data_IF_037596266334
#
_entry.id   IF_037596266334
#
_cell.length_a   1.000
_cell.length_b   1.000
_cell.length_c   1.000
_cell.angle_alpha   90.00
_cell.angle_beta   90.00
_cell.angle_gamma   90.00
#
_symmetry.space_group_name_H-M   'P 1'
#
loop_
_entity.id
_entity.type
_entity.pdbx_description
1 polymer ?
#
# COMPACT_ATOMS: atom_id res chain seq x y z
N UNK A 1 12.18 -32.77 -1.51
CA UNK A 1 12.47 -31.42 -2.33
C UNK A 1 11.44 -30.82 -1.29
N UNK A 2 12.67 -29.16 -0.44
CA UNK A 2 11.87 -28.45 0.18
C UNK A 2 10.13 -27.70 -0.20
N UNK A 3 9.65 -26.98 0.50
CA UNK A 3 8.22 -25.85 -0.51
C UNK A 3 9.75 -24.70 -1.00
N UNK A 4 9.35 -24.33 -2.07
CA UNK A 4 10.28 -23.61 -2.85
C UNK A 4 8.91 -21.81 -2.67
N UNK A 5 9.58 -20.73 -1.81
CA UNK A 5 8.95 -20.04 -1.41
C UNK A 5 8.89 -18.70 -2.63
N UNK A 6 9.65 -18.93 -3.36
CA UNK A 6 9.83 -18.18 -4.49
C UNK A 6 10.54 -17.09 -4.12
N UNK A 7 11.58 -16.04 -5.17
CA UNK A 7 11.76 -14.67 -5.23
C UNK A 7 11.10 -13.63 -6.00
N UNK A 8 10.00 -13.40 -4.88
CA UNK A 8 9.13 -11.83 -5.64
C UNK A 8 10.19 -10.78 -5.31
N UNK A 9 9.60 -9.94 -6.26
CA UNK A 9 10.51 -8.88 -6.79
C UNK A 9 10.33 -7.52 -5.64
N UNK A 10 8.82 -7.81 -5.22
CA UNK A 10 8.93 -6.82 -3.70
C UNK A 10 8.19 -7.70 -2.40
N UNK A 11 8.52 -7.66 -1.31
CA UNK A 11 8.27 -8.22 -0.05
C UNK A 11 8.95 -7.26 1.23
N UNK A 12 8.12 -8.02 2.46
CA UNK A 12 8.27 -7.26 3.34
C UNK A 12 7.13 -5.94 3.58
N UNK A 13 7.69 -5.39 4.83
CA UNK A 13 6.29 -3.81 5.14
C UNK A 13 6.90 -3.07 4.46
N UNK A 14 5.59 -2.59 3.02
CA UNK A 14 6.00 -1.57 2.79
C UNK A 14 4.67 -0.52 2.97
N UNK A 15 5.09 0.90 3.33
CA UNK A 15 3.87 1.87 3.82
C UNK A 15 3.16 2.24 2.34
N UNK A 16 1.92 2.30 2.68
CA UNK A 16 0.70 3.57 1.71
C UNK A 16 0.84 4.44 2.48
N UNK A 17 1.91 5.72 2.15
CA UNK A 17 2.57 7.09 2.66
C UNK A 17 0.88 7.71 2.42
N UNK A 18 0.41 8.52 3.78
CA UNK A 18 -0.15 9.52 3.44
C UNK A 18 0.33 10.56 3.15
N UNK A 19 -0.26 11.80 2.40
CA UNK A 19 0.05 13.15 1.40
C UNK A 19 -0.51 14.08 3.23
N UNK A 20 0.56 14.18 3.40
CA UNK A 20 0.72 15.80 4.73
C UNK A 20 -0.02 16.84 3.49
N UNK A 21 -1.21 17.57 4.41
CA UNK A 21 -1.46 18.80 4.08
C UNK A 21 -0.89 20.51 5.18
N UNK A 22 -0.83 21.02 4.27
CA UNK A 22 -0.79 22.41 5.19
C UNK A 22 -1.31 23.70 4.53
N UNK A 23 -2.24 24.06 5.11
CA UNK A 23 -3.08 25.76 4.63
C UNK A 23 -3.94 25.12 3.42
N UNK A 24 -4.15 23.83 3.43
CA UNK A 24 -4.84 22.93 2.27
C UNK A 24 -3.61 22.53 0.76
N UNK A 25 -2.65 23.15 0.57
CA UNK A 25 -1.44 22.56 -0.23
C UNK A 25 -0.67 21.34 0.64
N UNK A 26 -0.40 20.71 -0.38
CA UNK A 26 0.97 19.56 -0.11
C UNK A 26 1.80 20.33 0.67
N UNK A 27 2.23 19.51 1.91
CA UNK A 27 3.04 19.78 2.78
C UNK A 27 4.19 19.07 2.50
N UNK A 28 5.57 19.45 1.35
CA UNK A 28 6.72 19.07 0.82
C UNK A 28 7.61 18.89 2.38
N UNK A 29 7.67 19.77 3.27
CA UNK A 29 8.30 19.11 4.35
C UNK A 29 8.11 18.39 5.19
N UNK A 30 6.87 18.32 5.46
CA UNK A 30 6.52 16.89 6.20
C UNK A 30 6.57 16.07 5.67
N UNK A 31 6.29 16.00 4.29
CA UNK A 31 6.66 14.65 3.13
C UNK A 31 7.78 14.00 3.07
N UNK A 32 8.80 15.09 3.33
CA UNK A 32 9.97 14.84 3.19
C UNK A 32 10.60 13.62 4.93
N UNK A 33 10.17 14.50 5.72
CA UNK A 33 10.40 14.05 6.92
C UNK A 33 9.60 12.63 7.54
N UNK A 34 8.27 12.64 6.70
CA UNK A 34 7.65 11.21 6.76
C UNK A 34 8.49 10.01 5.95
N UNK A 35 8.88 10.27 4.95
CA UNK A 35 9.48 8.98 3.91
C UNK A 35 11.01 9.09 4.73
N UNK A 36 11.95 9.92 4.95
CA UNK A 36 12.69 10.06 6.18
C UNK A 36 12.73 8.88 7.23
N UNK A 37 11.62 9.29 7.97
CA UNK A 37 11.13 8.24 9.19
C UNK A 37 11.03 7.03 8.95
N UNK A 38 10.12 6.60 7.81
CA UNK A 38 9.96 5.53 6.87
C UNK A 38 11.29 4.48 6.63
N UNK A 39 12.37 5.08 6.38
CA UNK A 39 13.05 4.65 6.08
C UNK A 39 14.10 4.02 7.52
N UNK A 40 14.12 4.89 8.22
CA UNK A 40 14.98 5.40 9.62
C UNK A 40 14.57 4.28 10.26
N UNK A 41 13.49 4.03 10.53
CA UNK A 41 12.70 2.57 10.72
C UNK A 41 12.61 1.32 9.71
N UNK A 42 13.28 1.25 9.03
CA UNK A 42 13.22 -0.44 8.37
C UNK A 42 12.19 -0.48 7.30
N UNK A 43 11.20 0.52 7.21
CA UNK A 43 10.56 0.45 5.84
C UNK A 43 11.21 -0.25 4.85
N UNK A 44 10.73 -1.43 4.06
CA UNK A 44 10.95 -2.18 2.73
C UNK A 44 10.58 -1.37 1.43
N UNK A 45 9.69 -0.78 1.67
CA UNK A 45 9.05 0.26 0.05
C UNK A 45 8.35 1.58 0.39
N UNK A 46 8.21 2.08 -0.78
CA UNK A 46 7.34 3.09 -0.14
C UNK A 46 6.45 3.19 -1.40
N UNK A 47 4.62 3.57 -1.04
CA UNK A 47 3.83 3.91 -1.94
C UNK A 47 3.65 5.29 -2.14
N UNK A 48 3.85 6.16 -2.69
CA UNK A 48 3.34 7.59 -2.78
C UNK A 48 1.83 7.76 -3.30
N UNK A 49 0.93 8.51 -2.97
CA UNK A 49 -0.03 8.65 -3.55
C UNK A 49 -1.14 7.28 -4.22
N UNK A 50 -1.07 6.71 -3.29
CA UNK A 50 -2.27 5.97 -3.06
C UNK A 50 -3.56 5.72 -2.39
N UNK A 51 -4.69 5.43 -1.93
CA UNK A 51 -5.58 5.27 -1.47
C UNK A 51 -5.30 6.02 -0.19
N UNK A 52 -4.34 5.92 0.40
CA UNK A 52 -4.08 6.33 1.96
C UNK A 52 -3.13 7.69 1.66
N UNK A 53 -2.69 8.01 0.59
CA UNK A 53 -2.20 9.75 0.15
C UNK A 53 -3.20 10.12 -0.16
N UNK A 54 -4.53 9.93 -0.46
CA UNK A 54 -5.59 11.17 -0.76
C UNK A 54 -6.07 11.06 -2.50
N UNK A 55 -4.94 9.98 -3.17
CA UNK A 55 -4.91 10.54 -4.23
C UNK A 55 -6.35 11.06 -5.64
N UNK A 56 -7.78 10.79 -4.84
CA UNK A 56 -8.73 11.59 -5.31
C UNK A 56 -9.20 12.54 -5.43
N UNK A 57 -8.17 13.53 -4.18
CA UNK A 57 -8.73 14.94 -3.94
C UNK A 57 -7.18 15.61 -4.26
N UNK A 58 -5.94 14.85 -4.71
CA UNK A 58 -4.62 15.31 -5.35
C UNK A 58 -5.37 16.08 -6.85
N UNK A 59 -5.09 17.08 -7.28
CA UNK A 59 -4.79 17.80 -8.72
C UNK A 59 -3.92 16.72 -9.48
N UNK A 60 -4.01 16.47 -11.09
CA UNK A 60 -2.72 15.85 -11.42
C UNK A 60 -1.39 16.68 -11.20
N UNK A 61 -1.23 17.76 -11.18
CA UNK A 61 0.26 18.06 -11.02
C UNK A 61 0.70 17.51 -9.27
N UNK A 62 -0.18 17.98 -8.69
CA UNK A 62 0.05 17.47 -7.08
C UNK A 62 0.63 15.97 -7.24
N UNK A 63 -0.47 15.10 -7.62
CA UNK A 63 -0.13 13.42 -7.63
C UNK A 63 1.58 13.57 -8.36
N UNK A 64 1.57 13.97 -9.44
CA UNK A 64 3.15 13.94 -10.33
C UNK A 64 3.92 14.67 -9.28
N UNK A 65 3.40 16.08 -8.27
CA UNK A 65 4.91 16.50 -7.80
C UNK A 65 4.95 15.37 -6.36
N UNK A 66 4.06 15.13 -5.36
CA UNK A 66 4.27 13.45 -4.36
C UNK A 66 5.10 12.72 -5.04
N UNK A 67 4.88 12.35 -6.05
CA UNK A 67 5.94 11.09 -6.68
C UNK A 67 7.15 11.46 -6.80
N UNK A 68 7.40 12.80 -7.16
CA UNK A 68 9.08 13.30 -7.58
C UNK A 68 9.25 13.60 -6.42
N UNK A 69 8.39 14.37 -4.84
CA UNK A 69 9.29 14.37 -3.69
C UNK A 69 9.23 13.29 -2.98
N UNK A 70 8.66 11.71 -3.70
CA UNK A 70 9.24 10.83 -2.72
C UNK A 70 10.66 10.06 -3.08
N UNK A 71 10.22 9.81 -4.45
CA UNK A 71 11.76 9.53 -5.16
C UNK A 71 13.01 10.39 -4.94
N UNK A 72 12.79 11.55 -4.76
CA UNK A 72 14.12 12.77 -4.57
C UNK A 72 14.43 12.30 -3.34
N UNK A 73 13.42 12.26 -2.37
CA UNK A 73 14.04 12.01 -0.92
C UNK A 73 14.22 10.81 -0.45
N UNK A 74 13.66 9.63 -1.48
CA UNK A 74 14.48 8.12 -1.23
C UNK A 74 15.54 8.34 -1.45
N UNK A 75 16.19 8.44 -2.29
CA UNK A 75 17.56 8.68 -3.17
C UNK A 75 17.99 7.34 -3.41
N UNK A 76 16.99 6.03 -3.95
CA UNK A 76 17.22 4.14 -3.93
C UNK A 76 17.74 3.67 -2.93
N UNK A 77 17.06 4.54 -1.58
CA UNK A 77 17.14 3.68 -0.26
C UNK A 77 16.90 2.70 -0.29
N UNK A 78 15.37 2.79 -0.73
CA UNK A 78 14.33 1.19 -1.08
C UNK A 78 13.47 1.91 -2.14
N UNK A 79 12.58 0.67 -2.65
CA UNK A 79 11.84 1.01 -3.64
C UNK A 79 10.77 1.86 -3.66
N UNK A 80 10.27 2.53 -4.72
CA UNK A 80 9.08 3.66 -4.61
C UNK A 80 8.32 2.71 -5.87
N UNK A 81 7.11 2.82 -4.96
CA UNK A 81 5.67 1.97 -6.11
C UNK A 81 5.27 3.33 -6.24
N UNK A 82 5.00 3.97 -7.11
CA UNK A 82 4.28 5.27 -7.54
C UNK A 82 2.09 4.63 -7.71
N UNK A 83 1.78 5.35 -6.70
CA UNK A 83 0.56 5.13 -7.28
C UNK A 83 0.00 5.72 -8.57
N UNK A 84 -0.38 4.96 -9.47
CA UNK A 84 -0.90 5.13 -11.01
C UNK A 84 -1.96 5.23 -11.76
N UNK A 85 -2.96 4.24 -10.65
CA UNK A 85 -4.38 3.67 -10.81
C UNK A 85 -5.75 4.79 -11.10
N UNK A 86 -6.47 4.69 -12.18
CA UNK A 86 -7.46 5.48 -12.37
C UNK A 86 -8.80 4.83 -12.99
N UNK A 87 -9.83 4.61 -12.84
CA UNK A 87 -11.00 3.91 -13.65
C UNK A 87 -11.28 4.97 -14.69
N UNK A 88 -10.22 5.58 -15.68
CA UNK A 88 -9.83 5.87 -16.74
C UNK A 88 -8.67 5.52 -17.23
N UNK A 89 -9.10 4.62 -18.09
CA UNK A 89 -7.81 3.75 -18.86
C UNK A 89 -6.48 4.69 -19.29
N UNK A 90 -6.83 6.27 -20.03
CA UNK A 90 -5.95 7.04 -20.56
C UNK A 90 -5.35 7.96 -19.94
N UNK A 91 -5.80 8.16 -17.97
CA UNK A 91 -5.75 8.59 -17.18
C UNK A 91 -4.72 7.89 -16.54
N UNK A 92 -4.81 6.72 -16.50
CA UNK A 92 -4.06 5.89 -16.14
C UNK A 92 -2.57 5.61 -16.29
N UNK A 93 -2.95 5.84 -17.65
CA UNK A 93 -1.57 5.81 -18.42
C UNK A 93 -0.46 6.76 -18.97
N UNK A 94 -1.37 8.01 -18.02
CA UNK A 94 -0.60 9.48 -18.16
C UNK A 94 0.28 9.44 -16.34
N UNK A 95 -0.34 8.68 -15.65
CA UNK A 95 0.19 8.65 -14.69
C UNK A 95 1.06 7.68 -14.70
N UNK A 96 1.00 6.74 -15.47
CA UNK A 96 2.20 5.40 -15.09
C UNK A 96 3.26 5.60 -15.99
N UNK A 97 3.16 7.00 -17.32
CA UNK A 97 4.44 7.28 -18.29
C UNK A 97 5.29 7.95 -17.18
N UNK A 98 4.52 9.06 -16.36
CA UNK A 98 4.89 9.86 -16.17
C UNK A 98 5.92 9.36 -14.48
N UNK A 99 4.91 8.24 -14.05
CA UNK A 99 5.94 7.34 -12.65
C UNK A 99 7.27 6.58 -13.37
N UNK A 100 7.36 6.82 -14.65
CA UNK A 100 8.35 6.03 -15.37
C UNK A 100 9.44 6.91 -15.24
N UNK A 101 9.01 8.19 -15.60
CA UNK A 101 10.09 9.00 -16.49
C UNK A 101 10.46 10.13 -15.18
N UNK A 102 9.98 10.04 -14.12
CA UNK A 102 10.12 10.33 -12.84
C UNK A 102 11.20 9.47 -11.81
N UNK A 103 11.16 8.49 -12.48
CA UNK A 103 12.15 7.25 -11.80
C UNK A 103 11.32 6.13 -10.75
N UNK A 104 10.28 6.07 -10.49
CA UNK A 104 9.91 5.05 -9.43
C UNK A 104 10.41 3.23 -10.41
N UNK A 105 10.41 2.23 -9.24
CA UNK A 105 10.63 1.35 -9.46
C UNK A 105 9.35 0.35 -9.80
N UNK A 106 8.09 0.79 -9.45
CA UNK A 106 6.72 0.38 -10.20
C UNK A 106 5.68 0.93 -10.25
N UNK A 107 4.68 0.45 -10.65
CA UNK A 107 3.28 1.48 -10.53
C UNK A 107 2.84 0.50 -9.45
N UNK A 108 1.85 1.06 -8.62
CA UNK A 108 0.69 0.43 -8.05
C UNK A 108 -0.81 0.93 -8.85
N UNK A 109 -1.50 -0.05 -9.61
CA UNK A 109 -2.77 0.63 -10.18
C UNK A 109 -3.86 -0.33 -9.69
N UNK A 110 -5.03 0.38 -8.99
CA UNK A 110 -6.26 0.07 -8.83
C UNK A 110 -6.66 -0.61 -9.57
N UNK A 111 -7.87 -1.54 -9.60
CA UNK A 111 -8.53 -1.66 -10.39
C UNK A 111 -9.80 -0.57 -10.77
N UNK A 112 -10.07 -0.39 -11.57
CA UNK A 112 -11.37 0.40 -12.36
C UNK A 112 -12.54 0.74 -11.13
N UNK A 113 -12.40 1.66 -10.64
CA UNK A 113 -13.97 2.17 -9.57
C UNK A 113 -14.70 2.55 -9.84
N UNK A 114 -16.10 2.60 -9.49
CA UNK A 114 -17.41 3.39 -9.58
C UNK A 114 -18.39 2.22 -11.14
N UNK A 115 -17.13 2.83 -12.14
CA UNK A 115 -17.54 2.46 -13.34
C UNK A 115 -17.80 1.25 -13.84
N UNK A 116 -17.30 0.20 -13.06
CA UNK A 116 -17.75 -1.42 -12.62
C UNK A 116 -17.10 -2.03 -14.04
N UNK A 117 -16.21 -2.33 -15.13
CA UNK A 117 -15.83 -2.68 -15.70
C UNK A 117 -15.97 -4.21 -15.78
N UNK A 118 -16.16 -5.28 -16.61
CA UNK A 118 -15.95 -6.66 -16.97
C UNK A 118 -14.68 -7.10 -16.75
N UNK A 119 -14.39 -8.19 -16.42
CA UNK A 119 -13.16 -8.91 -16.47
C UNK A 119 -12.58 -8.96 -17.63
N UNK A 120 -13.22 -8.64 -18.86
CA UNK A 120 -12.30 -8.52 -20.00
C UNK A 120 -12.10 -7.04 -20.10
N UNK A 121 -12.67 -6.32 -19.65
CA UNK A 121 -12.46 -4.91 -19.17
C UNK A 121 -11.38 -4.43 -18.59
N UNK A 122 -11.22 -5.27 -17.59
CA UNK A 122 -10.04 -5.31 -16.28
C UNK A 122 -8.69 -5.69 -17.47
N UNK A 123 -9.05 -6.86 -18.05
CA UNK A 123 -7.50 -7.20 -18.62
C UNK A 123 -7.26 -6.17 -19.79
N UNK A 124 -7.83 -6.12 -20.82
CA UNK A 124 -7.45 -4.81 -21.47
C UNK A 124 -6.79 -3.43 -20.75
N UNK A 125 -7.89 -2.86 -19.87
CA UNK A 125 -7.32 -1.85 -19.30
C UNK A 125 -5.93 -2.08 -18.62
N UNK A 126 -5.02 -3.10 -17.89
CA UNK A 126 -4.17 -3.69 -17.36
C UNK A 126 -3.07 -3.78 -18.68
N UNK A 127 -3.40 -4.24 -19.54
CA UNK A 127 -2.72 -4.63 -20.97
C UNK A 127 -2.41 -3.11 -21.42
N UNK A 128 -3.17 -2.08 -21.47
CA UNK A 128 -3.25 -0.94 -22.09
C UNK A 128 -1.73 -0.13 -20.83
N UNK A 129 -2.41 -0.31 -20.05
CA UNK A 129 -0.97 0.30 -18.66
C UNK A 129 0.32 -0.39 -19.03
N UNK A 130 0.36 -2.13 -19.29
CA UNK A 130 1.34 -2.76 -19.51
C UNK A 130 2.24 -1.88 -20.86
N UNK A 131 1.29 -1.50 -21.58
CA UNK A 131 1.72 -1.33 -23.19
C UNK A 131 2.38 -0.13 -23.04
N UNK A 132 2.06 0.92 -22.08
CA UNK A 132 2.77 2.52 -22.35
C UNK A 132 3.72 2.64 -21.97
N UNK A 133 4.37 2.03 -20.66
CA UNK A 133 5.55 2.37 -20.53
C UNK A 133 6.59 1.31 -19.80
N UNK A 134 7.96 0.94 -19.86
CA UNK A 134 8.60 0.14 -19.45
C UNK A 134 8.72 -0.42 -17.69
N UNK A 135 7.85 -0.09 -17.42
CA UNK A 135 7.76 -0.25 -15.51
C UNK A 135 7.31 -1.22 -15.28
N UNK A 136 7.51 -1.80 -13.83
CA UNK A 136 6.47 -3.39 -13.24
C UNK A 136 5.22 -2.57 -12.95
N UNK A 137 4.32 -3.56 -13.15
CA UNK A 137 3.09 -2.53 -12.61
C UNK A 137 2.37 -3.71 -11.64
N UNK A 138 2.04 -3.30 -10.50
CA UNK A 138 1.32 -4.09 -9.57
C UNK A 138 -0.32 -3.68 -9.43
N UNK A 139 -0.83 -4.95 -9.72
CA UNK A 139 -2.78 -4.70 -9.75
C UNK A 139 -2.73 -4.41 -8.22
N UNK A 140 -3.58 -3.67 -7.60
CA UNK A 140 -4.31 -3.85 -6.37
C UNK A 140 -5.66 -3.35 -6.65
N UNK A 141 -6.30 -4.77 -6.25
CA UNK A 141 -7.38 -5.65 -6.33
C UNK A 141 -7.88 -5.01 -4.78
N UNK A 142 -9.27 -3.96 -4.62
CA UNK A 142 -9.83 -3.83 -3.61
C UNK A 142 -11.05 -4.12 -3.64
N UNK A 143 -12.05 -4.57 -3.40
CA UNK A 143 -13.57 -4.89 -4.06
C UNK A 143 -14.17 -4.14 -3.11
N UNK A 144 -14.05 -4.07 -2.03
CA UNK A 144 -14.40 -3.00 -0.85
C UNK A 144 -14.40 -1.51 -1.51
N UNK A 145 -13.95 -0.75 -1.91
CA UNK A 145 -13.19 0.49 -2.53
C UNK A 145 -14.10 0.36 -4.05
N UNK A 146 -13.49 -0.67 -4.85
CA UNK A 146 -13.72 -0.48 -6.54
C UNK A 146 -15.37 -1.45 -6.83
N UNK A 147 -15.89 -2.19 -5.62
CA UNK A 147 -16.97 -3.09 -6.14
C UNK A 147 -16.22 -4.42 -7.23
N UNK A 148 -15.86 -4.26 -7.93
CA UNK A 148 -15.45 -4.86 -9.12
C UNK A 148 -14.25 -5.98 -8.23
N UNK A 149 -14.29 -7.08 -8.39
CA UNK A 149 -13.26 -8.48 -8.38
C UNK A 149 -12.54 -8.93 -9.08
N UNK A 150 -11.25 -8.30 -9.37
CA UNK A 150 -10.42 -9.31 -10.80
C UNK A 150 -10.42 -10.34 -10.44
N UNK A 151 -10.85 -11.39 -11.06
CA UNK A 151 -10.73 -12.99 -10.56
C UNK A 151 -9.17 -13.19 -10.60
N UNK A 152 -8.88 -14.83 -10.51
CA UNK A 152 -7.56 -15.37 -10.71
C UNK A 152 -7.35 -15.58 -11.52
N UNK A 153 -8.17 -16.11 -12.29
CA UNK A 153 -8.30 -16.65 -13.84
C UNK A 153 -8.01 -14.86 -14.42
N UNK A 154 -8.56 -13.59 -14.55
CA UNK A 154 -7.83 -12.69 -15.04
C UNK A 154 -6.44 -12.74 -14.61
N UNK A 155 -6.37 -12.44 -13.46
CA UNK A 155 -4.79 -12.43 -13.05
C UNK A 155 -4.59 -13.05 -13.56
N UNK A 156 -4.17 -14.44 -13.67
CA UNK A 156 -3.03 -15.24 -14.55
C UNK A 156 -3.01 -15.12 -15.84
N UNK A 157 -4.18 -14.21 -16.45
CA UNK A 157 -3.94 -14.64 -18.18
C UNK A 157 -3.29 -12.74 -18.29
N UNK A 158 -3.27 -11.90 -17.35
CA UNK A 158 -2.56 -10.29 -16.97
C UNK A 158 -1.10 -11.09 -16.73
N UNK A 159 -0.97 -11.86 -15.68
CA UNK A 159 0.77 -12.37 -15.40
C UNK A 159 1.76 -13.03 -16.44
N UNK A 160 0.80 -13.43 -17.61
CA UNK A 160 1.34 -13.66 -18.61
C UNK A 160 2.17 -12.54 -19.08
N UNK A 161 1.99 -11.30 -19.01
CA UNK A 161 2.84 -9.81 -19.73
C UNK A 161 3.92 -9.44 -18.83
N UNK A 162 5.01 -9.88 -18.60
CA UNK A 162 6.42 -9.63 -18.12
C UNK A 162 6.36 -8.92 -17.31
N UNK A 163 6.20 -7.21 -17.42
CA UNK A 163 5.54 -6.56 -16.54
C UNK A 163 4.36 -6.38 -15.92
N UNK A 164 3.88 -6.78 -15.70
CA UNK A 164 2.32 -7.35 -14.15
C UNK A 164 3.48 -8.24 -13.46
N UNK A 165 3.69 -8.01 -12.27
CA UNK A 165 4.85 -8.39 -11.66
C UNK A 165 4.29 -8.74 -10.05
N UNK A 166 2.92 -7.93 -9.79
CA UNK A 166 2.41 -8.87 -8.50
C UNK A 166 1.00 -7.96 -8.89
N UNK A 167 0.30 -8.10 -7.21
CA UNK A 167 -0.84 -7.98 -6.95
C UNK A 167 -0.44 -7.78 -5.58
N UNK A 168 -1.57 -6.30 -5.15
CA UNK A 168 -1.68 -6.20 -3.67
C UNK A 168 -2.98 -6.37 -3.34
N UNK A 169 -3.35 -7.42 -2.71
CA UNK A 169 -4.32 -8.00 -2.39
C UNK A 169 -5.24 -7.34 -1.56
N UNK A 170 -6.44 -6.72 -1.47
CA UNK A 170 -6.95 -6.07 -0.38
C UNK A 170 -8.45 -6.21 -0.13
N UNK A 171 -8.39 -8.00 -0.99
CA UNK A 171 -10.28 -8.72 -0.80
C UNK A 171 -10.48 -9.85 0.64
N UNK A 172 -9.33 -9.70 1.34
CA UNK A 172 -9.63 -10.60 2.72
C UNK A 172 -9.49 -11.53 2.73
N UNK A 173 -9.93 -12.62 1.70
CA UNK A 173 -9.91 -13.41 1.22
C UNK A 173 -8.36 -14.24 1.92
N UNK A 174 -8.36 -14.97 2.60
CA UNK A 174 -6.99 -15.98 3.14
C UNK A 174 -6.78 -17.16 2.01
N UNK A 175 -7.49 -17.46 1.83
CA UNK A 175 -7.42 -18.85 0.58
C UNK A 175 -6.83 -18.56 -0.53
N UNK A 176 -7.19 -16.54 -1.11
CA UNK A 176 -7.07 -16.48 -2.13
C UNK A 176 -5.28 -16.43 -2.49
N UNK A 177 -4.37 -16.03 -1.39
CA UNK A 177 -2.65 -16.13 -2.01
C UNK A 177 -2.24 -17.48 -2.49
N UNK A 178 -2.57 -19.01 -1.55
CA UNK A 178 -2.63 -20.31 -2.40
C UNK A 178 -3.34 -20.46 -3.48
N UNK A 179 -4.51 -20.09 -3.84
CA UNK A 179 -5.13 -20.05 -5.61
C UNK A 179 -4.07 -19.07 -6.45
N UNK A 180 -3.98 -17.84 -6.46
CA UNK A 180 -2.75 -17.17 -7.03
C UNK A 180 -1.31 -17.54 -7.16
N UNK A 181 -0.95 -18.06 -6.36
CA UNK A 181 -0.02 -18.83 -6.05
C UNK A 181 0.49 -20.30 -6.90
N UNK A 182 -0.91 -21.05 -6.99
CA UNK A 182 -0.92 -22.54 -7.93
C UNK A 182 -1.47 -21.98 -9.26
N UNK A 183 -2.12 -20.85 -9.86
CA UNK A 183 -2.18 -20.34 -10.76
C UNK A 183 -1.07 -19.55 -12.15
N UNK A 184 -0.30 -19.13 -10.76
CA UNK A 184 0.75 -18.27 -11.57
C UNK A 184 1.81 -18.39 -11.11
N UNK A 185 2.23 -18.56 -9.95
CA UNK A 185 4.01 -19.13 -9.46
C UNK A 185 4.04 -19.01 -8.55
N UNK A 186 5.08 -18.62 -7.96
CA UNK A 186 5.64 -18.51 -6.53
C UNK A 186 6.36 -17.34 -6.60
N UNK A 187 6.82 -17.15 -7.74
CA UNK A 187 7.87 -15.30 -7.72
C UNK A 187 6.74 -14.18 -8.29
N UNK A 188 5.80 -14.77 -8.26
CA UNK A 188 4.20 -13.29 -8.21
C UNK A 188 4.77 -12.62 -7.26
N UNK A 189 4.79 -11.69 -7.23
CA UNK A 189 4.64 -10.75 -5.62
C UNK A 189 3.55 -10.75 -5.48
N UNK A 190 3.21 -10.74 -4.18
CA UNK A 190 1.83 -10.96 -3.84
C UNK A 190 1.91 -10.37 -2.00
N UNK A 191 1.66 -9.12 -2.14
CA UNK A 191 1.14 -8.17 -0.78
C UNK A 191 -0.46 -8.13 0.24
N UNK A 192 -0.34 -8.20 1.22
CA UNK A 192 -1.76 -8.36 1.55
C UNK A 192 -1.83 -6.34 1.53
N UNK A 193 -2.70 -6.33 1.17
CA UNK A 193 -3.59 -4.75 1.27
C UNK A 193 -4.35 -4.69 2.87
N UNK A 194 -4.33 -5.34 3.97
CA UNK A 194 -5.31 -5.26 5.07
C UNK A 194 -4.40 -5.52 6.01
N UNK A 195 -3.77 -5.25 6.89
CA UNK A 195 -3.44 -4.75 8.07
C UNK A 195 -3.10 -6.03 9.00
N UNK A 196 -4.59 -6.11 9.33
CA UNK A 196 -4.61 -7.53 10.49
C UNK A 196 -4.97 -8.44 10.50
N UNK A 197 -4.94 -8.62 8.69
CA UNK A 197 -4.63 -10.27 8.42
C UNK A 197 -3.26 -10.48 8.01
N UNK A 198 -1.89 -9.62 7.95
CA UNK A 198 -0.59 -10.25 7.31
C UNK A 198 -0.02 -11.42 7.30
N UNK A 199 -0.28 -12.13 8.97
CA UNK A 199 0.31 -12.86 9.40
C UNK A 199 -0.58 -14.37 8.82
N UNK A 200 -1.73 -14.05 8.61
CA UNK A 200 -2.79 -15.64 7.65
C UNK A 200 -2.49 -15.39 6.21
N UNK A 201 -2.01 -14.02 5.59
CA UNK A 201 -1.95 -13.90 4.63
C UNK A 201 -0.79 -14.22 3.76
N UNK A 202 0.90 -14.47 5.02
CA UNK A 202 1.91 -14.81 4.72
C UNK A 202 1.74 -16.23 4.41
N UNK A 203 1.32 -16.97 5.55
CA UNK A 203 1.21 -18.85 6.24
C UNK A 203 0.30 -19.02 4.68
N UNK A 204 0.00 -18.36 3.73
CA UNK A 204 -0.74 -18.53 2.70
C UNK A 204 0.19 -18.52 1.05
N UNK A 205 1.09 -17.77 1.54
CA UNK A 205 2.30 -18.04 0.32
C UNK A 205 2.23 -16.19 -0.08
N UNK A 206 1.54 -15.46 0.60
CA UNK A 206 2.10 -14.12 0.84
C UNK A 206 3.37 -13.37 1.05
N UNK A 207 3.91 -12.73 0.17
CA UNK A 207 5.40 -12.06 0.39
C UNK A 207 5.96 -10.52 1.22
N UNK A 208 4.39 -10.13 1.54
CA UNK A 208 4.43 -8.57 2.25
C UNK A 208 2.94 -8.40 2.91
N UNK A 209 3.35 -6.47 2.67
CA UNK A 209 2.19 -6.09 3.21
C UNK A 209 2.50 -4.97 2.63
N UNK A 210 1.69 -3.99 1.57
CA UNK A 210 1.03 -2.65 1.61
C UNK A 210 0.35 -1.71 2.41
N UNK A 211 1.00 -1.39 3.89
CA UNK A 211 0.53 -1.44 5.31
C UNK A 211 -0.22 0.13 5.23
N UNK A 212 -0.99 0.42 5.89
CA UNK A 212 -1.89 1.41 6.55
C UNK A 212 -1.02 1.72 7.83
N UNK A 213 -1.27 0.65 8.53
CA UNK A 213 -0.34 1.10 10.04
C UNK A 213 1.52 1.45 10.09
N UNK A 214 1.83 0.77 9.09
CA UNK A 214 3.23 1.13 9.25
C UNK A 214 3.73 2.87 8.83
N UNK A 215 2.74 3.66 8.69
CA UNK A 215 2.55 5.47 8.79
C UNK A 215 3.24 5.64 10.39
N UNK A 216 2.62 4.85 11.12
CA UNK A 216 3.00 5.05 12.54
C UNK A 216 3.39 4.53 13.21
N UNK A 217 3.48 2.70 13.07
CA UNK A 217 4.20 1.61 13.49
C UNK A 217 5.13 1.19 12.59
N UNK A 218 6.54 1.96 11.72
CA UNK A 218 7.25 1.20 10.65
C UNK A 218 8.06 0.00 11.03
N UNK A 219 8.64 0.76 12.26
CA UNK A 219 9.42 0.00 12.84
C UNK A 219 9.41 -1.82 13.51
N UNK A 220 8.27 -2.23 14.52
CA UNK A 220 7.75 -3.02 14.37
C UNK A 220 7.13 -3.77 13.32
N UNK A 221 6.69 -3.23 12.76
CA UNK A 221 6.07 -3.85 10.86
C UNK A 221 7.06 -4.18 9.91
N UNK A 222 8.27 -3.55 10.28
CA UNK A 222 9.67 -4.06 9.39
C UNK A 222 9.88 -5.58 10.40
N UNK A 223 10.04 -5.10 11.73
CA UNK A 223 10.74 -6.39 12.40
C UNK A 223 10.01 -7.64 12.37
N UNK A 224 8.48 -7.43 12.32
CA UNK A 224 7.41 -8.81 12.12
C UNK A 224 7.60 -9.11 10.79
N UNK A 225 8.30 -8.61 9.56
CA UNK A 225 8.19 -9.15 8.28
C UNK A 225 9.55 -9.90 8.40
N UNK A 226 10.80 -9.09 8.98
CA UNK A 226 12.25 -9.94 9.27
C UNK A 226 11.99 -10.82 9.70
N UNK A 227 11.27 -11.57 10.87
CA UNK A 227 11.23 -12.40 11.90
C UNK A 227 10.34 -13.25 11.52
N UNK A 228 9.75 -12.86 10.16
CA UNK A 228 9.07 -13.91 10.13
C UNK A 228 9.77 -14.47 8.37
N UNK A 229 10.56 -13.94 7.44
CA UNK A 229 11.56 -14.82 6.91
C UNK A 229 12.77 -15.58 7.47
N UNK A 230 13.06 -15.15 8.94
CA UNK A 230 13.88 -16.12 9.62
C UNK A 230 12.88 -17.31 10.37
N UNK A 231 11.57 -17.07 10.06
CA UNK A 231 10.85 -18.24 10.68
C UNK A 231 11.11 -18.17 12.11
N UNK A 232 10.85 -16.76 12.61
CA UNK A 232 11.08 -16.30 14.25
C UNK A 232 9.49 -16.00 14.43
N UNK A 233 8.98 -17.86 14.68
CA UNK A 233 6.99 -17.11 15.10
C UNK A 233 7.09 -16.77 16.61
N UNK A 234 7.68 -16.52 17.48
CA UNK A 234 7.72 -15.92 18.33
C UNK A 234 7.94 -14.18 18.64
N UNK A 235 8.96 -13.74 17.69
CA UNK A 235 8.73 -12.36 17.39
C UNK A 235 7.26 -12.15 16.53
N UNK A 236 7.31 -12.79 15.39
CA UNK A 236 6.01 -12.76 15.05
C UNK A 236 4.66 -12.54 15.86
N UNK A 237 4.28 -13.35 16.41
CA UNK A 237 2.99 -13.51 17.34
C UNK A 237 2.83 -12.11 18.13
N UNK A 238 4.29 -11.69 19.09
CA UNK A 238 4.49 -11.19 19.82
C UNK A 238 4.18 -9.59 19.23
N UNK A 239 4.64 -9.38 18.01
CA UNK A 239 4.62 -7.99 17.16
C UNK A 239 2.73 -7.97 17.05
N UNK A 240 2.28 -9.10 16.36
CA UNK A 240 0.79 -8.92 15.72
C UNK A 240 0.21 -8.89 16.65
N UNK A 241 0.38 -9.28 17.84
CA UNK A 241 -0.53 -9.04 18.51
C UNK A 241 -0.80 -8.12 19.45
N UNK A 242 0.73 -7.17 19.71
CA UNK A 242 0.69 -5.93 20.09
C UNK A 242 -0.18 -4.69 19.22
N UNK A 243 0.46 -5.52 18.17
CA UNK A 243 -0.54 -3.82 16.75
C UNK A 243 -1.24 -4.48 16.75
N UNK A 244 -2.90 -5.16 16.87
CA UNK A 244 -4.02 -5.95 16.47
C UNK A 244 -4.79 -4.55 16.71
N UNK A 245 -4.67 -4.41 18.00
CA UNK A 245 -5.31 -2.99 18.46
C UNK A 245 -5.19 -1.70 17.82
N UNK A 246 -4.49 -1.95 17.10
CA UNK A 246 -3.51 -0.32 16.28
C UNK A 246 -4.48 -0.65 14.82
N UNK A 247 -4.27 -2.13 14.68
CA UNK A 247 -4.89 -2.50 13.17
C UNK A 247 -6.34 -2.17 13.09
N UNK A 248 -7.18 -2.35 14.12
CA UNK A 248 -8.79 -2.01 14.43
C UNK A 248 -8.80 -0.62 13.88
N UNK A 249 -8.11 0.14 15.08
CA UNK A 249 -7.91 1.31 15.50
C UNK A 249 -8.54 2.20 14.39
N UNK A 250 -7.19 2.05 13.28
CA UNK A 250 -7.04 2.71 12.12
C UNK A 250 -7.76 2.69 11.19
N UNK A 251 -8.70 1.89 11.20
CA UNK A 251 -10.05 1.99 10.43
C UNK A 251 -11.40 1.58 10.97
N UNK A 252 -11.13 2.71 12.18
CA UNK A 252 -12.54 2.83 13.25
C UNK A 252 -13.71 3.64 12.18
N UNK A 253 -12.36 4.56 11.32
CA UNK A 253 -13.53 5.54 10.57
C UNK A 253 -12.61 5.46 8.78
N UNK A 254 -12.99 5.65 8.15
CA UNK A 254 -13.00 5.87 6.72
C UNK A 254 -11.06 6.22 6.58
N UNK A 255 -10.11 5.20 6.33
CA UNK A 255 -8.96 5.61 6.37
C UNK A 255 -8.34 6.50 4.96
N UNK A 256 -7.68 8.10 5.08
CA UNK A 256 -7.03 8.03 5.71
C UNK A 256 -6.66 9.05 7.04
N UNK A 257 -8.59 9.11 7.73
CA UNK A 257 -8.53 10.08 8.77
C UNK A 257 -7.85 9.64 10.03
N UNK A 258 -8.51 8.24 10.48
CA UNK A 258 -7.49 7.89 11.57
C UNK A 258 -5.93 7.80 11.90
N UNK A 259 -5.38 7.38 10.54
CA UNK A 259 -4.02 7.47 10.18
C UNK A 259 -3.38 8.74 10.62
N UNK A 260 -3.88 9.51 9.65
CA UNK A 260 -3.44 10.93 9.99
C UNK A 260 -3.49 11.83 11.02
N UNK A 261 -4.67 11.33 11.82
CA UNK A 261 -4.46 11.89 13.00
C UNK A 261 -3.95 11.25 13.96
N UNK A 262 -3.77 10.03 13.96
CA UNK A 262 -2.43 8.94 14.65
C UNK A 262 -0.91 9.61 14.43
N UNK A 263 -0.46 9.64 12.69
CA UNK A 263 0.62 10.75 12.66
C UNK A 263 0.93 11.81 12.87
N UNK A 264 -0.17 12.93 13.40
CA UNK A 264 -0.41 14.06 14.42
C UNK A 264 0.19 13.71 15.71
N UNK A 265 -0.15 12.95 16.68
CA UNK A 265 0.20 12.88 17.77
C UNK A 265 1.44 12.36 17.54
N UNK A 266 2.20 11.71 16.74
CA UNK A 266 3.57 11.37 16.91
C UNK A 266 4.26 13.01 16.23
N UNK A 267 4.03 14.21 15.99
CA UNK A 267 4.60 14.90 15.44
C UNK A 267 4.81 15.25 14.07
N UNK A 268 4.60 14.23 13.11
CA UNK A 268 5.01 14.11 11.55
C UNK A 268 4.25 14.53 10.93
N UNK A 269 2.92 15.09 11.08
CA UNK A 269 2.20 15.97 10.20
C UNK A 269 1.02 16.55 10.67
N UNK A 270 0.10 17.40 10.82
CA UNK A 270 -0.97 18.45 11.16
C UNK A 270 -2.47 17.64 11.02
N UNK A 271 -2.29 16.31 10.32
CA UNK A 271 -3.49 14.94 10.40
C UNK A 271 -4.31 16.06 10.13
N UNK A 272 -4.63 16.95 9.12
CA UNK A 272 -5.78 17.28 8.43
C UNK A 272 -5.47 16.31 6.96
N UNK A 273 -7.29 16.35 6.56
CA UNK A 273 -7.18 15.71 4.84
C UNK A 273 -7.91 16.49 4.29
N UNK A 274 -8.03 16.38 3.02
CA UNK A 274 -9.25 17.16 2.12
C UNK A 274 -10.61 16.28 2.07
N UNK A 275 -11.57 17.22 1.79
CA UNK A 275 -12.80 17.17 1.65
C UNK A 275 -12.83 16.11 0.12
N UNK A 276 -13.65 14.82 0.29
CA UNK A 276 -14.47 14.86 1.51
C UNK A 276 -14.39 13.75 2.45
N UNK A 277 -12.88 13.53 2.77
CA UNK A 277 -12.63 12.82 4.43
C UNK A 277 -12.50 14.20 5.51
N UNK A 278 -12.90 14.27 6.56
CA UNK A 278 -12.90 14.99 7.49
C UNK A 278 -12.09 14.53 8.81
N UNK A 279 -12.14 15.24 9.43
CA UNK A 279 -11.44 15.04 10.96
C UNK A 279 -12.36 14.02 11.57
N UNK A 280 -11.56 13.04 12.47
CA UNK A 280 -12.71 11.79 12.29
C UNK A 280 -12.92 12.22 14.20
N UNK A 281 -13.99 11.40 14.94
CA UNK A 281 -14.75 11.97 15.51
C UNK A 281 -14.24 11.66 17.14
N UNK A 282 -14.18 12.43 17.85
CA UNK A 282 -13.84 12.13 19.45
C UNK A 282 -13.85 11.04 19.92
N UNK A 283 -14.66 10.15 19.60
CA UNK A 283 -14.74 8.55 20.26
C UNK A 283 -13.67 8.00 19.32
N UNK A 284 -13.55 8.25 18.50
CA UNK A 284 -12.90 7.71 16.99
C UNK A 284 -10.75 8.03 17.64
N UNK A 285 -11.22 9.32 17.98
CA UNK A 285 -9.86 9.85 18.33
C UNK A 285 -9.33 9.02 19.35
N UNK A 286 -10.16 8.99 20.47
CA UNK A 286 -9.87 8.17 21.87
C UNK A 286 -9.31 6.51 21.35
N UNK A 287 -9.97 5.70 20.81
CA UNK A 287 -9.77 4.45 20.10
C UNK A 287 -8.57 4.65 19.72
N UNK A 288 -7.98 5.56 18.42
CA UNK A 288 -6.47 5.65 18.16
C UNK A 288 -5.62 5.72 18.96
N UNK A 289 -6.04 6.42 20.11
CA UNK A 289 -4.99 7.28 21.71
C UNK A 289 -4.76 6.06 22.10
N UNK A 290 -5.82 5.12 22.57
CA UNK A 290 -5.85 4.10 23.79
C UNK A 290 -4.88 2.77 22.83
N UNK A 291 -5.12 2.61 21.65
CA UNK A 291 -4.58 1.62 20.93
C UNK A 291 -3.02 2.07 20.43
N UNK A 292 -2.71 3.21 20.11
CA UNK A 292 -0.73 3.54 19.85
C UNK A 292 -0.67 3.88 21.23
N UNK A 293 -0.74 3.79 22.76
CA UNK A 293 -0.68 3.72 23.83
C UNK A 293 -0.05 2.03 24.09
N UNK A 294 -1.24 1.42 24.10
CA UNK A 294 -0.82 -0.25 23.83
C UNK A 294 0.40 -0.94 22.90
N UNK A 295 -0.10 0.09 21.60
CA UNK A 295 1.67 -0.56 21.05
C UNK A 295 2.66 0.18 21.21
N UNK A 296 2.72 0.91 22.62
CA UNK A 296 3.91 1.72 22.96
C UNK A 296 4.44 2.98 22.21
N UNK A 297 3.50 3.36 20.90
CA UNK A 297 3.87 4.56 20.60
C UNK A 297 3.53 5.59 21.10
N UNK A 298 2.90 5.99 22.18
CA UNK A 298 2.40 6.91 22.98
C UNK A 298 2.92 6.70 24.54
N UNK A 299 3.31 7.72 25.79
CA UNK A 299 3.30 7.69 26.77
C UNK A 299 2.10 7.83 27.37
#
# INVERSE_FOLDING_TARGET
MGYAFGEPMFKGSLVALITPFKDGEVDETAFRKLVDFQITNGTHGLVPVGTTGESPTLSHEEHKRVVEICIDETRGRVPVIAGAGSNSTAEAMDFTRHAKEAGADAVLHVTPYYNKPTQEGLYQHFKAVHDCAEIPVIIYNIPGRSIVDMTVETMARLAELPRIVGVKDATADLVRPIKTRMAIGADFTQLSGEDASIVPYLAHGGHGCISVTANVAPKPLSEMHEAWQRRDLDTVFTINERLQPLHAALFCETSPGPVKYAAKLLGLCDGTARLPIVEIAESSKRRVEDAMRHAGLLN
#
